data_IF_918003160260
#
_entry.id   IF_918003160260
#
_cell.length_a   1.000
_cell.length_b   1.000
_cell.length_c   1.000
_cell.angle_alpha   90.00
_cell.angle_beta   90.00
_cell.angle_gamma   90.00
#
_symmetry.space_group_name_H-M   'P 1'
#
loop_
_entity.id
_entity.type
_entity.pdbx_description
1 polymer ?
#
# COMPACT_ATOMS: atom_id res chain seq x y z
N UNK A 1 0.68 -11.02 -21.25
CA UNK A 1 1.49 -10.04 -21.33
C UNK A 1 0.67 -8.96 -20.57
N UNK A 2 1.71 -8.09 -19.92
CA UNK A 2 1.48 -6.97 -18.69
C UNK A 2 0.48 -6.10 -19.81
N UNK A 3 -0.46 -5.16 -20.14
CA UNK A 3 -0.43 -4.17 -20.83
C UNK A 3 0.24 -2.69 -19.77
N UNK A 4 1.30 -2.50 -20.65
CA UNK A 4 2.29 -1.90 -19.86
C UNK A 4 0.71 -0.27 -20.16
N UNK A 5 0.75 0.02 -20.56
CA UNK A 5 -0.47 1.47 -20.60
C UNK A 5 -1.55 1.41 -19.43
N UNK A 6 -2.07 0.20 -18.53
CA UNK A 6 -2.82 -0.34 -17.83
C UNK A 6 -1.87 -0.27 -16.49
N UNK A 7 -0.55 -0.65 -16.44
CA UNK A 7 0.40 -0.72 -15.77
C UNK A 7 1.02 0.66 -15.04
N UNK A 8 0.77 1.58 -16.44
CA UNK A 8 1.29 3.11 -15.99
C UNK A 8 -0.06 3.56 -15.13
N UNK A 9 -1.26 3.62 -15.42
CA UNK A 9 -1.89 4.02 -14.94
C UNK A 9 -2.23 3.97 -13.41
N UNK A 10 -1.96 2.62 -13.05
CA UNK A 10 -1.90 2.05 -11.40
C UNK A 10 -0.82 2.72 -10.44
N UNK A 11 0.22 2.82 -11.26
CA UNK A 11 1.36 3.19 -10.81
C UNK A 11 0.97 5.00 -10.64
N UNK A 12 0.60 5.95 -11.74
CA UNK A 12 0.07 6.76 -11.23
C UNK A 12 -0.98 7.26 -10.73
N UNK A 13 -2.02 6.56 -9.96
CA UNK A 13 -2.62 6.25 -9.12
C UNK A 13 -2.08 5.93 -7.37
N UNK A 14 -1.30 5.28 -7.90
CA UNK A 14 -0.50 4.82 -6.54
C UNK A 14 0.29 6.18 -6.07
N UNK A 15 0.64 6.89 -7.24
CA UNK A 15 1.82 8.12 -6.06
C UNK A 15 0.74 8.83 -6.48
N UNK A 16 -0.18 9.05 -6.44
CA UNK A 16 -1.47 10.35 -6.45
C UNK A 16 -1.99 10.50 -4.86
N UNK A 17 -2.01 9.00 -4.68
CA UNK A 17 -2.57 8.41 -3.17
C UNK A 17 -1.67 8.75 -2.14
N UNK A 18 -0.06 8.65 -2.91
CA UNK A 18 0.90 9.24 -1.64
C UNK A 18 1.19 10.44 -1.67
N UNK A 19 0.80 11.09 -2.89
CA UNK A 19 1.09 12.54 -2.43
C UNK A 19 -0.37 13.14 -1.64
N UNK A 20 -1.47 12.82 -1.50
CA UNK A 20 -2.33 13.05 -0.76
C UNK A 20 -2.23 12.70 0.49
N UNK A 21 -1.73 11.76 0.88
CA UNK A 21 -0.97 11.12 2.06
C UNK A 21 -0.05 12.41 2.50
N UNK A 22 1.20 12.68 1.93
CA UNK A 22 2.11 13.59 2.15
C UNK A 22 1.76 14.98 2.89
N UNK A 23 0.70 15.18 1.60
CA UNK A 23 0.19 16.41 1.87
C UNK A 23 -0.83 16.47 3.00
N UNK A 24 -1.54 15.45 3.47
CA UNK A 24 -2.01 15.66 5.01
C UNK A 24 -0.84 15.49 6.37
N UNK A 25 0.35 14.87 6.10
CA UNK A 25 1.40 14.34 7.02
C UNK A 25 2.08 16.48 7.08
N UNK A 26 1.93 16.82 5.57
CA UNK A 26 2.50 18.37 5.63
C UNK A 26 1.94 19.32 6.59
N UNK A 27 0.64 18.99 6.64
CA UNK A 27 0.17 20.11 6.75
C UNK A 27 -1.18 20.34 8.29
N UNK A 28 -0.46 19.06 8.85
CA UNK A 28 -1.60 18.29 10.02
C UNK A 28 -0.82 17.62 11.06
N UNK A 29 -0.39 18.48 12.02
CA UNK A 29 0.12 18.03 13.55
C UNK A 29 -0.66 16.52 13.63
N UNK A 30 0.16 15.51 14.80
CA UNK A 30 -0.59 14.69 15.12
C UNK A 30 -1.99 14.76 15.75
N UNK A 31 -1.58 15.59 16.72
CA UNK A 31 -2.82 16.42 17.52
C UNK A 31 -3.98 16.69 16.93
N UNK A 32 -3.79 17.52 15.54
CA UNK A 32 -4.83 17.93 14.71
C UNK A 32 -5.90 17.10 14.14
N UNK A 33 -4.94 15.95 13.53
CA UNK A 33 -4.85 14.69 12.56
C UNK A 33 -5.74 13.78 13.79
N UNK A 34 -5.61 13.55 14.93
CA UNK A 34 -6.50 12.91 15.71
C UNK A 34 -7.60 13.31 16.34
N UNK A 35 -8.25 14.78 15.82
CA UNK A 35 -9.10 15.26 16.21
C UNK A 35 -10.12 15.53 15.12
N UNK A 36 -9.30 14.97 14.13
CA UNK A 36 -9.97 15.88 12.66
C UNK A 36 -10.97 14.74 11.73
N UNK A 37 -11.51 13.53 12.32
CA UNK A 37 -12.22 12.47 11.34
C UNK A 37 -12.12 12.58 9.69
N UNK A 38 -12.35 14.26 9.38
CA UNK A 38 -12.08 13.99 7.61
C UNK A 38 -10.54 14.17 7.32
N UNK A 39 -10.58 14.31 8.27
CA UNK A 39 -8.61 14.24 7.72
C UNK A 39 -7.93 12.31 7.98
N UNK A 40 -8.26 12.39 9.26
CA UNK A 40 -7.61 10.82 9.53
C UNK A 40 -8.33 9.86 8.86
N UNK A 41 -10.28 10.28 8.55
CA UNK A 41 -10.55 8.42 7.48
C UNK A 41 -10.12 9.43 6.63
N UNK A 42 -10.13 9.94 5.60
CA UNK A 42 -9.22 10.51 4.48
C UNK A 42 -7.77 9.99 4.45
N UNK A 43 -6.96 9.64 5.01
CA UNK A 43 -6.25 8.77 5.52
C UNK A 43 -5.95 7.96 5.17
N UNK A 44 -6.96 7.29 6.16
CA UNK A 44 -7.31 5.56 6.10
C UNK A 44 -7.41 4.80 4.96
N UNK A 45 -8.29 5.94 4.20
CA UNK A 45 -8.87 5.27 2.76
C UNK A 45 -7.38 5.26 1.96
N UNK A 46 -6.82 6.83 1.50
CA UNK A 46 -5.83 6.78 0.13
C UNK A 46 -4.61 5.74 0.69
N UNK A 47 -4.65 5.71 2.14
CA UNK A 47 -3.47 4.72 2.16
C UNK A 47 -3.72 3.33 2.07
N UNK A 48 -5.06 2.79 2.35
CA UNK A 48 -5.70 1.54 1.48
C UNK A 48 -5.70 1.44 0.13
N UNK A 49 -5.86 2.90 -0.55
CA UNK A 49 -6.16 2.29 -2.22
C UNK A 49 -4.38 2.58 -2.86
N UNK A 50 -3.56 3.11 -1.85
CA UNK A 50 -2.35 3.04 -2.32
C UNK A 50 -1.96 1.52 -2.60
N UNK A 51 -2.22 0.80 -0.98
CA UNK A 51 -1.70 -0.46 -0.79
C UNK A 51 -2.47 -1.51 -1.75
N UNK A 52 -3.26 -0.76 -2.27
CA UNK A 52 -4.80 -1.98 -3.40
C UNK A 52 -3.38 -2.00 -4.58
N UNK A 53 -3.80 -0.69 -4.96
CA UNK A 53 -2.63 -0.36 -6.18
C UNK A 53 -1.53 -1.06 -6.41
N UNK A 54 -0.76 -1.22 -5.69
CA UNK A 54 0.20 -1.87 -4.92
C UNK A 54 0.48 -3.04 -5.40
N UNK A 55 -0.12 -3.63 -4.41
CA UNK A 55 -0.59 -5.35 -4.75
C UNK A 55 -0.89 -5.49 -5.90
N UNK A 56 -2.18 -4.64 -6.63
CA UNK A 56 -2.25 -5.04 -8.10
C UNK A 56 -0.98 -4.84 -9.19
N UNK A 57 -0.21 -3.78 -8.81
CA UNK A 57 0.79 -3.96 -9.96
C UNK A 57 1.69 -5.29 -9.69
N UNK A 58 2.02 -5.56 -8.61
CA UNK A 58 2.88 -6.42 -8.11
C UNK A 58 2.16 -8.19 -8.50
N UNK A 59 0.75 -8.63 -8.95
CA UNK A 59 0.20 -9.15 -9.25
C UNK A 59 0.13 -9.32 -10.99
N UNK A 60 0.18 -8.40 -11.08
CA UNK A 60 0.40 -8.37 -12.84
C UNK A 60 1.66 -9.04 -13.44
N UNK A 61 2.82 -8.08 -12.54
CA UNK A 61 4.00 -8.62 -12.94
C UNK A 61 4.16 -10.05 -12.34
N UNK A 62 3.77 -10.75 -11.33
CA UNK A 62 3.86 -12.33 -11.19
C UNK A 62 3.18 -12.75 -12.38
N UNK A 63 2.04 -12.33 -12.97
CA UNK A 63 0.68 -13.29 -13.76
C UNK A 63 1.62 -13.31 -15.15
N UNK A 64 2.07 -11.95 -15.70
CA UNK A 64 2.92 -11.88 -16.65
C UNK A 64 4.16 -12.23 -17.15
N UNK A 65 5.14 -12.65 -15.86
CA UNK A 65 6.40 -13.26 -15.98
C UNK A 65 6.03 -14.66 -15.36
N UNK A 66 5.18 -15.22 -15.48
CA UNK A 66 4.14 -16.27 -14.57
C UNK A 66 5.44 -16.35 -13.48
N UNK A 67 5.75 -15.91 -13.00
CA UNK A 67 6.60 -15.88 -11.79
C UNK A 67 6.39 -17.04 -10.25
N UNK A 68 4.55 -17.39 -10.09
CA UNK A 68 4.44 -18.18 -9.66
C UNK A 68 3.06 -18.26 -9.24
N UNK A 69 2.64 -18.49 -8.18
CA UNK A 69 1.16 -18.78 -7.67
C UNK A 69 0.95 -18.10 -6.48
N UNK A 70 0.09 -17.20 -6.27
CA UNK A 70 -0.48 -15.97 -5.19
C UNK A 70 -1.51 -16.92 -4.81
N UNK A 71 -1.41 -17.07 -2.83
CA UNK A 71 -2.29 -17.53 -2.52
C UNK A 71 -2.93 -16.54 -1.71
N UNK A 72 -1.88 -15.62 -1.07
CA UNK A 72 -1.30 -14.90 -0.06
C UNK A 72 -1.37 -13.60 -0.58
N UNK A 73 -1.71 -12.23 -0.05
CA UNK A 73 -0.82 -11.08 -0.17
C UNK A 73 0.80 -11.17 -0.40
N UNK A 74 0.89 -11.81 0.89
CA UNK A 74 2.25 -11.65 1.27
C UNK A 74 3.12 -12.64 0.55
N UNK A 75 2.42 -13.29 -0.35
CA UNK A 75 3.21 -14.60 -1.83
C UNK A 75 4.10 -12.95 -2.68
N UNK A 76 3.02 -11.98 -2.79
CA UNK A 76 3.13 -10.87 -3.65
C UNK A 76 5.25 -10.22 -3.69
N UNK A 77 5.06 -9.96 -2.58
CA UNK A 77 6.75 -9.55 -2.41
C UNK A 77 7.88 -10.51 -2.46
N UNK A 78 7.61 -11.96 -1.81
CA UNK A 78 8.04 -12.70 -2.02
C UNK A 78 8.59 -13.25 -3.11
N UNK A 79 7.54 -13.81 -4.15
CA UNK A 79 7.53 -14.12 -5.26
C UNK A 79 8.79 -12.90 -6.18
N UNK A 80 7.82 -12.07 -6.20
CA UNK A 80 9.16 -10.45 -6.66
C UNK A 80 10.40 -10.98 -6.11
N UNK A 81 10.76 -10.69 -4.91
CA UNK A 81 12.53 -10.91 -4.04
C UNK A 81 13.07 -11.91 -4.99
N UNK A 82 12.58 -13.21 -5.09
CA UNK A 82 12.91 -14.49 -5.07
C UNK A 82 13.23 -14.23 -6.94
N UNK A 83 12.25 -13.65 -7.54
CA UNK A 83 12.38 -13.65 -9.30
C UNK A 83 13.70 -12.12 -9.30
N UNK A 84 14.01 -11.77 -8.30
CA UNK A 84 15.06 -10.53 -8.42
C UNK A 84 14.63 -9.27 -9.08
N UNK A 85 13.19 -9.16 -9.31
CA UNK A 85 12.05 -7.98 -9.23
C UNK A 85 11.90 -7.07 -8.15
N UNK A 86 12.79 -7.18 -7.02
CA UNK A 86 12.39 -6.38 -5.54
C UNK A 86 13.30 -7.04 -4.84
N UNK A 87 13.90 -6.22 -4.20
CA UNK A 87 15.15 -6.68 -3.43
C UNK A 87 14.44 -6.86 -1.78
N UNK A 88 15.39 -7.48 -1.24
CA UNK A 88 14.87 -8.10 -0.20
C UNK A 88 14.86 -6.77 1.06
N UNK A 89 15.10 -5.91 0.75
CA UNK A 89 15.09 -4.90 1.70
C UNK A 89 13.21 -4.24 2.02
N UNK A 90 13.43 -4.30 0.16
CA UNK A 90 12.04 -3.52 -0.34
C UNK A 90 10.68 -4.56 -0.16
N UNK A 91 11.32 -5.90 -0.42
CA UNK A 91 10.19 -7.01 0.19
C UNK A 91 9.76 -7.18 1.42
N UNK A 92 10.86 -6.66 2.42
CA UNK A 92 10.72 -6.96 3.92
C UNK A 92 9.57 -5.42 4.23
N UNK A 93 9.87 -4.65 3.63
CA UNK A 93 8.95 -3.19 3.83
C UNK A 93 7.71 -3.49 3.41
N UNK A 94 7.49 -4.15 2.15
CA UNK A 94 5.92 -4.28 1.30
C UNK A 94 5.21 -5.73 2.10
N UNK A 95 6.31 -6.37 2.85
CA UNK A 95 5.58 -7.54 3.75
C UNK A 95 4.89 -6.69 5.00
N UNK A 96 5.29 -6.11 5.60
CA UNK A 96 4.91 -4.99 6.78
C UNK A 96 3.97 -4.01 6.19
N UNK A 97 3.60 -3.67 4.89
CA UNK A 97 2.54 -2.83 4.54
C UNK A 97 1.19 -3.42 4.20
N UNK A 98 1.33 -4.81 4.34
CA UNK A 98 0.63 -5.89 3.73
C UNK A 98 0.50 -5.70 5.10
N UNK A 99 0.83 -6.39 6.07
CA UNK A 99 0.43 -6.69 7.23
C UNK A 99 -0.48 -5.31 7.63
N UNK A 100 -0.15 -4.36 8.13
CA UNK A 100 -0.97 -3.32 7.82
C UNK A 100 -2.21 -3.16 7.27
N UNK A 101 -1.87 -3.03 6.32
CA UNK A 101 -3.09 -3.15 4.91
C UNK A 101 -4.34 -4.26 5.88
N UNK A 102 -4.07 -5.94 6.32
CA UNK A 102 -5.14 -6.53 6.82
C UNK A 102 -5.36 -6.15 8.08
N UNK A 103 -4.89 -5.02 8.89
CA UNK A 103 -5.25 -4.24 10.03
C UNK A 103 -6.61 -3.31 9.37
N UNK A 104 -6.02 -2.55 8.56
CA UNK A 104 -7.12 -1.87 8.34
C UNK A 104 -8.24 -2.19 7.71
N UNK A 105 -8.37 -3.38 7.07
CA UNK A 105 -9.36 -3.72 6.89
C UNK A 105 -10.34 -4.71 7.67
N UNK A 106 -9.53 -5.09 8.78
CA UNK A 106 -10.39 -6.56 9.47
C UNK A 106 -10.71 -5.98 10.91
N UNK A 107 -9.63 -4.64 11.09
CA UNK A 107 -9.82 -3.95 12.62
C UNK A 107 -10.23 -2.58 12.57
N UNK A 108 -11.19 -2.37 11.74
CA UNK A 108 -11.72 -0.64 11.21
C UNK A 108 -12.35 -0.16 12.39
N UNK A 109 -12.77 -1.04 13.08
CA UNK A 109 -13.40 -0.83 14.80
C UNK A 109 -12.66 0.34 15.67
N UNK A 110 -11.50 -0.84 15.19
CA UNK A 110 -10.13 -0.17 16.32
C UNK A 110 -8.90 -0.03 16.12
N UNK A 111 -9.01 0.84 14.96
CA UNK A 111 -7.63 1.51 14.14
C UNK A 111 -7.12 2.36 15.31
N UNK A 112 -5.50 2.12 15.21
CA UNK A 112 -4.97 2.65 16.38
C UNK A 112 -4.79 3.99 15.31
N UNK A 113 -4.81 5.15 15.79
CA UNK A 113 -4.67 6.42 14.87
C UNK A 113 -3.48 6.91 15.13
N UNK A 114 -2.24 6.85 16.35
CA UNK A 114 -1.00 6.70 15.74
C UNK A 114 -0.32 5.67 14.89
N UNK A 115 -0.43 4.71 14.99
CA UNK A 115 -0.28 3.72 13.68
C UNK A 115 -0.06 3.91 12.20
N UNK A 116 -1.92 5.06 12.06
CA UNK A 116 -1.80 5.48 10.49
C UNK A 116 -0.93 6.94 10.25
N UNK A 117 -1.33 7.13 11.81
CA UNK A 117 -0.22 8.68 11.69
C UNK A 117 1.70 8.31 11.02
N UNK A 118 2.04 7.19 11.90
CA UNK A 118 3.47 7.09 11.68
C UNK A 118 3.66 6.11 10.46
N UNK A 119 2.81 5.70 9.73
CA UNK A 119 2.83 5.05 8.34
C UNK A 119 2.92 5.62 7.34
N UNK A 120 2.20 7.01 7.64
CA UNK A 120 2.16 8.01 6.38
C UNK A 120 4.03 8.62 6.47
#
# INVERSE_FOLDING_TARGET
MVNREVLLKRIEKAKEYLDFLYNIKDNYSLNEFKQNPMVYGSSERFLHLCIEAILDIGTHIISDKNLGKVEFYSDVPKLLSQHGCLSKKLSDIFIRIIGFRNILVHEYLEINLDIVSERI
#
